data_IF_284707104751
#
_entry.id   IF_284707104751
#
_cell.length_a   1.000
_cell.length_b   1.000
_cell.length_c   1.000
_cell.angle_alpha   90.00
_cell.angle_beta   90.00
_cell.angle_gamma   90.00
#
_symmetry.space_group_name_H-M   'P 1'
#
loop_
_entity.id
_entity.type
_entity.pdbx_description
1 polymer ?
#
# COMPACT_ATOMS: atom_id res chain seq x y z
N UNK A 1 -20.40 19.36 -31.47
CA UNK A 1 -22.00 19.33 -30.22
C UNK A 1 -21.68 18.09 -29.84
N UNK A 2 -20.78 17.80 -28.94
CA UNK A 2 -20.82 16.43 -28.00
C UNK A 2 -21.76 15.83 -27.53
N UNK A 3 -22.54 14.79 -28.01
CA UNK A 3 -23.89 14.18 -27.64
C UNK A 3 -23.81 13.03 -27.21
N UNK A 4 -24.09 12.66 -26.12
CA UNK A 4 -23.65 11.36 -25.31
C UNK A 4 -25.36 10.64 -25.86
N UNK A 5 -24.72 9.77 -27.02
CA UNK A 5 -26.24 9.28 -27.60
C UNK A 5 -26.29 7.53 -27.12
N UNK A 6 -25.01 7.11 -26.92
CA UNK A 6 -25.04 5.85 -26.53
C UNK A 6 -24.18 5.34 -24.94
N UNK A 7 -24.36 6.02 -23.78
CA UNK A 7 -23.81 5.77 -22.43
C UNK A 7 -24.00 4.55 -22.44
N UNK A 8 -23.25 4.03 -21.22
CA UNK A 8 -23.25 2.79 -20.67
C UNK A 8 -22.98 3.53 -18.85
N UNK A 9 -23.57 2.97 -17.83
CA UNK A 9 -23.25 3.10 -16.66
C UNK A 9 -23.19 1.29 -16.20
N UNK A 10 -22.08 0.80 -15.41
CA UNK A 10 -21.98 -0.06 -14.58
C UNK A 10 -21.53 0.14 -13.04
N UNK A 11 -21.68 -1.11 -12.32
CA UNK A 11 -21.66 -1.05 -11.09
C UNK A 11 -20.98 -2.65 -10.50
N UNK A 12 -19.78 -2.21 -9.34
CA UNK A 12 -19.51 -3.59 -9.08
C UNK A 12 -20.67 -4.50 -8.34
N UNK A 13 -20.92 -5.61 -9.79
CA UNK A 13 -21.95 -6.57 -8.81
C UNK A 13 -20.95 -7.69 -8.36
N UNK A 14 -19.86 -7.82 -8.15
CA UNK A 14 -18.90 -9.16 -7.72
C UNK A 14 -17.69 -8.95 -7.59
N UNK A 15 -16.99 -10.05 -7.71
CA UNK A 15 -15.29 -9.65 -7.09
C UNK A 15 -14.75 -10.51 -8.01
N UNK A 16 -13.33 -10.71 -7.92
CA UNK A 16 -12.97 -12.05 -8.32
C UNK A 16 -11.27 -11.63 -7.39
N UNK A 17 -10.74 -12.77 -7.07
CA UNK A 17 -9.64 -12.82 -6.09
C UNK A 17 -8.47 -12.59 -6.66
N UNK A 18 -7.19 -11.77 -6.32
CA UNK A 18 -5.77 -12.27 -6.65
C UNK A 18 -5.20 -12.40 -5.70
N UNK A 19 -4.60 -13.35 -5.88
CA UNK A 19 -3.18 -13.62 -4.74
C UNK A 19 -2.53 -12.41 -4.06
N UNK A 20 -0.96 -12.86 -3.67
CA UNK A 20 -0.22 -12.24 -3.26
C UNK A 20 0.74 -12.09 -4.93
N UNK A 21 0.87 -10.35 -5.11
CA UNK A 21 2.07 -10.10 -6.06
C UNK A 21 2.77 -9.89 -5.60
N UNK A 22 3.89 -9.30 -5.92
CA UNK A 22 5.05 -8.68 -5.76
C UNK A 22 4.94 -7.14 -7.05
N UNK A 23 4.57 -6.01 -6.37
CA UNK A 23 4.16 -4.97 -6.98
C UNK A 23 5.31 -4.57 -7.96
N UNK A 24 5.61 -3.77 -9.16
CA UNK A 24 6.57 -3.31 -9.85
C UNK A 24 6.92 -1.67 -9.39
N UNK A 25 8.36 -1.46 -9.20
CA UNK A 25 8.64 0.08 -8.90
C UNK A 25 8.64 0.69 -10.46
N UNK A 26 8.05 1.69 -10.07
CA UNK A 26 8.03 2.71 -11.73
C UNK A 26 9.14 3.32 -11.46
N UNK A 27 10.23 2.60 -10.61
CA UNK A 27 11.52 3.07 -10.65
C UNK A 27 12.52 4.43 -10.03
N UNK A 28 11.23 5.06 -9.24
CA UNK A 28 11.87 6.06 -8.28
C UNK A 28 11.83 5.48 -7.02
N UNK A 29 11.36 3.82 -6.18
CA UNK A 29 10.95 3.49 -5.24
C UNK A 29 10.30 4.50 -4.31
N UNK A 30 9.35 4.81 -4.94
CA UNK A 30 8.05 5.67 -4.18
C UNK A 30 6.89 5.43 -4.59
N UNK A 31 6.76 4.86 -5.98
CA UNK A 31 5.63 4.32 -6.35
C UNK A 31 5.70 2.93 -7.04
N UNK A 32 4.40 1.73 -6.43
CA UNK A 32 4.66 0.85 -7.05
C UNK A 32 3.79 0.35 -7.37
N UNK A 33 2.98 -0.24 -8.96
CA UNK A 33 2.60 -0.44 -9.50
C UNK A 33 2.09 -1.96 -9.07
N UNK A 34 0.78 -2.45 -9.02
CA UNK A 34 0.40 -3.79 -9.29
C UNK A 34 -0.31 -3.98 -10.36
N UNK A 35 -0.25 -5.49 -11.03
CA UNK A 35 -1.05 -6.08 -11.95
C UNK A 35 -2.42 -5.92 -12.40
N UNK A 36 -3.14 -5.87 -11.12
CA UNK A 36 -4.48 -5.82 -11.07
C UNK A 36 -5.03 -4.52 -10.75
N UNK A 37 -6.24 -4.36 -11.28
CA UNK A 37 -6.95 -2.99 -10.87
C UNK A 37 -7.90 -2.17 -11.52
N UNK A 38 -8.87 -1.57 -11.15
CA UNK A 38 -9.32 -1.58 -9.36
C UNK A 38 -9.27 -2.37 -8.53
N UNK A 39 -8.77 -1.66 -7.47
CA UNK A 39 -9.26 -2.68 -6.44
C UNK A 39 -10.25 -2.56 -5.44
N UNK A 40 -11.33 -3.51 -5.15
CA UNK A 40 -12.39 -3.67 -4.48
C UNK A 40 -12.54 -3.01 -3.13
N UNK A 41 -13.25 -1.90 -2.77
CA UNK A 41 -13.34 -1.66 -1.63
C UNK A 41 -14.73 -1.76 -0.79
N UNK A 42 -15.38 -2.93 -1.66
CA UNK A 42 -16.56 -3.62 -0.81
C UNK A 42 -15.92 -4.41 0.71
N UNK A 43 -17.02 -3.83 1.74
CA UNK A 43 -16.15 -4.39 3.08
C UNK A 43 -16.48 -5.71 2.82
N UNK A 44 -14.63 -6.19 3.06
CA UNK A 44 -14.88 -8.00 3.44
C UNK A 44 -14.02 -8.10 1.77
N UNK A 45 -13.71 -7.20 1.44
CA UNK A 45 -12.71 -7.05 -0.21
C UNK A 45 -11.83 -6.31 -0.37
N UNK A 46 -11.98 -5.49 0.43
CA UNK A 46 -10.54 -4.77 0.83
C UNK A 46 -8.86 -5.24 0.47
N UNK A 47 -8.33 -4.71 -0.35
CA UNK A 47 -6.87 -4.96 -0.87
C UNK A 47 -5.75 -4.91 0.71
N UNK A 48 -5.20 -5.77 0.47
CA UNK A 48 -4.30 -5.96 1.69
C UNK A 48 -2.85 -5.70 1.27
N UNK A 49 -2.64 -4.36 1.44
CA UNK A 49 -1.19 -3.88 0.84
C UNK A 49 -0.20 -4.53 2.30
N UNK A 50 1.55 -5.03 1.79
CA UNK A 50 1.74 -5.27 2.76
C UNK A 50 3.01 -5.34 2.62
N UNK A 51 4.25 -3.85 2.41
CA UNK A 51 5.42 -3.78 1.97
C UNK A 51 5.89 -5.00 3.08
N UNK A 52 7.55 -5.58 2.30
CA UNK A 52 8.07 -6.83 3.49
C UNK A 52 9.00 -5.71 4.79
N UNK A 53 8.62 -6.68 5.58
CA UNK A 53 9.81 -5.86 6.86
C UNK A 53 8.96 -6.34 8.29
N UNK A 54 9.79 -5.73 9.25
CA UNK A 54 9.12 -6.41 10.71
C UNK A 54 7.89 -5.53 11.08
N UNK A 55 7.23 -6.23 11.66
CA UNK A 55 5.71 -5.74 11.81
C UNK A 55 5.81 -5.88 13.48
N UNK A 56 6.48 -7.36 14.12
CA UNK A 56 6.29 -6.86 15.66
C UNK A 56 7.45 -7.76 16.60
N UNK A 57 8.09 -7.37 18.11
CA UNK A 57 9.37 -7.58 18.07
C UNK A 57 10.69 -7.42 17.42
N UNK A 58 11.78 -8.67 17.65
CA UNK A 58 12.93 -8.40 17.07
C UNK A 58 13.84 -7.30 17.69
N UNK A 59 13.77 -7.60 18.89
CA UNK A 59 14.64 -5.99 19.65
C UNK A 59 15.67 -7.10 20.39
N UNK A 60 17.06 -6.64 19.33
CA UNK A 60 18.47 -7.45 19.57
C UNK A 60 19.05 -6.38 20.47
N UNK A 61 19.38 -7.46 21.25
CA UNK A 61 20.63 -7.20 22.52
C UNK A 61 21.94 -8.15 23.02
N UNK A 62 22.70 -7.59 23.33
CA UNK A 62 23.97 -8.15 23.23
C UNK A 62 24.09 -9.72 24.12
N UNK A 63 24.34 -10.81 23.26
CA UNK A 63 24.57 -11.68 23.85
C UNK A 63 25.30 -12.45 24.67
N UNK A 64 25.24 -13.58 25.77
CA UNK A 64 25.77 -14.06 26.62
C UNK A 64 27.22 -14.55 26.35
N UNK A 65 28.14 -14.16 25.12
CA UNK A 65 29.20 -14.96 24.85
C UNK A 65 29.76 -13.66 24.04
N UNK A 66 31.25 -14.23 23.22
CA UNK A 66 31.96 -13.52 21.94
C UNK A 66 31.01 -13.57 20.76
N UNK A 67 31.26 -12.41 20.08
CA UNK A 67 30.79 -12.14 18.79
C UNK A 67 29.24 -12.58 18.60
N UNK A 68 28.58 -12.54 19.62
CA UNK A 68 27.30 -13.01 19.74
C UNK A 68 26.07 -11.90 20.16
N UNK A 69 24.43 -11.87 19.31
CA UNK A 69 23.58 -10.97 19.89
C UNK A 69 22.41 -12.04 20.16
N UNK A 70 21.17 -11.61 20.64
CA UNK A 70 19.98 -12.00 21.17
C UNK A 70 19.18 -11.38 20.26
N UNK A 71 18.51 -12.29 19.62
CA UNK A 71 17.48 -11.29 19.18
C UNK A 71 15.51 -11.99 20.11
N UNK A 72 15.01 -11.20 20.18
CA UNK A 72 13.62 -11.29 20.70
C UNK A 72 12.74 -12.09 19.54
N UNK A 73 11.74 -13.03 19.93
CA UNK A 73 10.98 -13.25 18.94
C UNK A 73 10.31 -12.17 17.91
N UNK A 74 9.45 -12.34 16.98
CA UNK A 74 9.17 -11.22 16.37
C UNK A 74 8.16 -11.90 15.09
N UNK A 75 7.54 -10.98 14.67
CA UNK A 75 6.78 -11.36 13.35
C UNK A 75 7.18 -10.16 12.02
N UNK A 76 7.25 -10.69 10.84
CA UNK A 76 7.16 -10.13 9.68
C UNK A 76 6.28 -10.06 8.71
N UNK A 77 6.18 -9.07 7.91
CA UNK A 77 5.12 -9.60 6.68
C UNK A 77 6.50 -9.87 5.16
N UNK A 78 6.20 -10.55 5.30
CA UNK A 78 7.37 -11.54 3.94
C UNK A 78 6.09 -11.75 2.91
N UNK A 79 4.86 -11.49 2.24
CA UNK A 79 4.07 -12.81 1.69
C UNK A 79 4.88 -13.15 0.39
N UNK A 80 4.46 -14.41 0.14
CA UNK A 80 5.14 -15.32 -0.43
C UNK A 80 6.38 -15.95 -0.14
N UNK A 81 6.79 -15.35 1.16
CA UNK A 81 7.94 -16.33 1.46
C UNK A 81 7.81 -17.34 2.07
N UNK A 82 8.82 -18.71 2.02
CA UNK A 82 8.56 -19.93 2.34
C UNK A 82 8.00 -20.12 3.32
N UNK A 83 8.41 -19.62 4.42
CA UNK A 83 8.00 -19.48 5.93
C UNK A 83 6.32 -18.26 5.87
N UNK A 84 5.98 -18.09 5.11
CA UNK A 84 4.86 -16.81 5.20
C UNK A 84 3.61 -17.89 5.63
N UNK A 85 2.63 -17.51 6.01
CA UNK A 85 1.25 -17.61 6.48
C UNK A 85 0.53 -17.21 5.54
N UNK A 86 -0.79 -18.02 5.18
CA UNK A 86 -1.46 -17.27 4.31
C UNK A 86 -1.70 -15.73 4.16
N UNK A 87 -1.64 -15.07 5.62
CA UNK A 87 -1.98 -14.05 5.41
C UNK A 87 -0.69 -12.70 5.21
N UNK A 88 0.38 -13.79 4.66
CA UNK A 88 1.58 -13.17 4.45
C UNK A 88 2.51 -12.23 5.76
N UNK A 89 2.32 -13.26 6.93
CA UNK A 89 3.01 -13.19 8.14
C UNK A 89 4.24 -14.35 8.09
N UNK A 90 5.21 -14.12 8.74
CA UNK A 90 6.50 -15.09 8.91
C UNK A 90 6.39 -14.81 10.12
N UNK A 91 6.56 -15.65 11.59
CA UNK A 91 6.97 -15.99 13.23
C UNK A 91 8.08 -16.55 12.80
N UNK A 92 8.69 -16.08 14.06
CA UNK A 92 10.64 -16.04 13.97
C UNK A 92 10.83 -15.97 15.46
N UNK A 93 11.01 -17.98 15.70
CA UNK A 93 11.25 -17.69 17.51
C UNK A 93 12.81 -17.09 17.83
N UNK A 94 12.98 -16.57 18.89
CA UNK A 94 14.00 -15.91 19.30
C UNK A 94 15.53 -17.01 19.48
N UNK A 95 16.16 -16.09 18.92
CA UNK A 95 17.69 -17.32 18.88
C UNK A 95 19.14 -16.21 19.38
N UNK A 96 20.15 -16.91 19.16
CA UNK A 96 21.56 -16.36 19.17
C UNK A 96 21.74 -16.37 17.53
N UNK A 97 22.39 -15.14 17.22
CA UNK A 97 22.77 -14.99 16.01
C UNK A 97 24.31 -14.25 16.05
N UNK A 98 25.27 -15.38 15.46
CA UNK A 98 26.94 -14.86 15.40
C UNK A 98 27.30 -13.86 14.53
N UNK A 99 27.75 -12.82 15.04
CA UNK A 99 28.42 -11.83 14.21
C UNK A 99 30.15 -11.99 13.88
N UNK A 100 29.85 -11.35 12.64
CA UNK A 100 32.05 -11.80 12.66
C UNK A 100 32.73 -10.22 12.87
N UNK A 101 33.63 -10.84 13.20
CA UNK A 101 34.90 -9.51 13.43
C UNK A 101 35.81 -9.21 12.14
N UNK A 102 36.36 -7.95 12.39
CA UNK A 102 37.35 -7.75 11.12
C UNK A 102 38.39 -8.69 11.61
N UNK A 103 38.93 -9.38 10.23
CA UNK A 103 40.66 -10.03 10.49
C UNK A 103 41.65 -9.59 10.37
N UNK A 104 42.05 -8.94 9.54
CA UNK A 104 43.09 -7.78 9.19
C UNK A 104 42.82 -6.46 9.35
N UNK A 105 41.61 -5.85 9.43
CA UNK A 105 41.03 -4.35 9.45
C UNK A 105 41.10 -4.22 10.55
N UNK A 106 39.69 -3.54 10.79
CA UNK A 106 39.26 -2.79 12.97
C UNK A 106 37.65 -2.67 12.57
N UNK A 107 36.94 -2.21 11.87
CA UNK A 107 35.90 -2.31 11.73
C UNK A 107 35.33 -3.40 10.71
N UNK A 108 34.09 -3.44 11.24
CA UNK A 108 33.04 -4.31 10.68
C UNK A 108 31.77 -4.43 10.60
N UNK A 109 30.89 -4.20 9.88
CA UNK A 109 29.64 -4.10 10.22
C UNK A 109 28.59 -5.48 9.54
N UNK A 110 27.70 -6.01 10.61
CA UNK A 110 26.78 -7.46 10.50
C UNK A 110 25.54 -6.94 10.07
N UNK A 111 24.90 -7.09 9.35
CA UNK A 111 23.25 -7.05 9.00
C UNK A 111 22.57 -8.39 9.65
N UNK A 112 21.59 -7.84 10.36
CA UNK A 112 21.03 -9.16 11.02
C UNK A 112 19.48 -8.59 10.32
N UNK A 113 19.65 -10.55 9.52
CA UNK A 113 18.23 -10.23 8.52
C UNK A 113 17.45 -12.13 9.05
N UNK A 114 15.90 -11.56 8.59
CA UNK A 114 14.57 -12.88 8.84
C UNK A 114 15.36 -12.68 7.06
N UNK A 115 15.46 -14.40 6.52
CA UNK A 115 15.53 -14.93 5.62
C UNK A 115 14.15 -15.63 5.25
N UNK A 116 13.46 -15.46 3.73
CA UNK A 116 12.41 -16.30 3.20
C UNK A 116 12.21 -17.57 4.05
N UNK A 117 13.17 -18.04 4.70
CA UNK A 117 12.41 -19.53 5.37
C UNK A 117 12.54 -19.25 6.60
N UNK A 118 12.09 -18.16 7.20
CA UNK A 118 11.93 -17.51 8.47
C UNK A 118 13.32 -17.56 9.75
N UNK A 119 14.27 -17.73 9.17
CA UNK A 119 15.44 -18.23 9.83
C UNK A 119 16.16 -16.73 9.93
N UNK A 120 16.78 -16.02 11.25
CA UNK A 120 17.59 -15.21 11.40
C UNK A 120 19.41 -16.21 11.04
N UNK A 121 19.41 -14.78 10.28
CA UNK A 121 20.80 -14.70 9.74
C UNK A 121 21.84 -13.73 9.62
N UNK A 122 22.84 -13.69 9.97
CA UNK A 122 23.94 -12.79 9.87
C UNK A 122 24.74 -12.62 8.42
N UNK A 123 25.02 -11.35 8.18
CA UNK A 123 25.59 -11.58 6.68
C UNK A 123 26.46 -10.14 6.98
N UNK A 124 27.81 -10.55 6.81
CA UNK A 124 28.50 -9.66 7.18
C UNK A 124 29.21 -8.31 5.91
N UNK A 125 29.61 -7.44 6.08
CA UNK A 125 30.08 -6.57 5.16
C UNK A 125 31.25 -7.01 5.20
N UNK A 126 32.38 -6.14 4.30
CA UNK A 126 33.73 -6.53 4.43
C UNK A 126 34.72 -5.37 5.14
N UNK A 127 35.49 -6.26 5.94
CA UNK A 127 35.84 -5.08 6.57
C UNK A 127 36.84 -3.85 6.75
N UNK A 128 36.55 -2.79 6.88
CA UNK A 128 37.41 -1.60 6.97
C UNK A 128 38.33 -1.18 7.51
N UNK A 129 39.06 -0.01 7.20
CA UNK A 129 39.40 0.82 8.42
C UNK A 129 38.86 2.17 9.45
N UNK A 130 37.67 2.09 9.02
CA UNK A 130 36.60 2.99 9.82
C UNK A 130 34.91 2.77 9.49
N UNK A 131 34.18 3.15 9.89
CA UNK A 131 32.93 2.75 9.56
C UNK A 131 32.23 3.62 8.39
N UNK A 132 31.54 3.25 7.77
CA UNK A 132 30.99 3.90 6.99
C UNK A 132 28.97 3.33 6.48
N UNK A 133 28.99 4.63 6.07
CA UNK A 133 26.99 4.45 5.63
C UNK A 133 26.95 3.25 4.44
N UNK A 134 27.96 3.44 3.74
CA UNK A 134 27.83 3.15 2.38
C UNK A 134 27.59 1.66 2.20
N UNK A 135 26.65 1.45 1.52
CA UNK A 135 26.32 0.02 1.15
C UNK A 135 27.58 -1.15 0.46
N UNK A 136 27.83 -1.98 0.72
CA UNK A 136 28.92 -2.72 0.06
C UNK A 136 30.09 -2.34 0.11
N UNK A 137 30.69 -1.16 0.57
CA UNK A 137 31.93 -0.72 1.18
C UNK A 137 32.84 -1.48 1.95
N UNK A 138 34.11 -1.21 2.27
CA UNK A 138 35.09 -1.70 3.61
C UNK A 138 34.54 -0.26 4.35
N UNK A 139 34.02 -1.25 5.47
CA UNK A 139 33.76 -0.70 6.88
C UNK A 139 32.04 -0.44 6.78
N UNK A 140 31.53 -0.61 5.79
CA UNK A 140 30.29 -0.27 5.84
C UNK A 140 28.88 -1.86 5.72
N UNK A 141 27.78 -1.00 6.49
CA UNK A 141 26.92 -2.79 5.97
C UNK A 141 27.06 -3.62 4.51
N UNK A 142 26.79 -4.49 4.50
CA UNK A 142 26.22 -5.38 3.47
C UNK A 142 24.92 -5.16 2.75
N UNK A 143 25.08 -5.63 1.47
CA UNK A 143 23.64 -5.48 0.75
C UNK A 143 23.11 -7.03 1.15
N UNK A 144 22.03 -7.12 1.43
CA UNK A 144 21.23 -8.16 1.81
C UNK A 144 20.39 -8.90 0.91
N UNK A 145 20.17 -10.07 0.68
CA UNK A 145 19.22 -10.62 -0.31
C UNK A 145 17.78 -10.06 -0.24
N UNK A 146 17.30 -10.31 -2.02
CA UNK A 146 16.29 -9.71 -2.12
C UNK A 146 14.95 -10.19 -1.37
N UNK A 147 15.21 -11.42 -0.91
CA UNK A 147 14.13 -12.36 -0.10
C UNK A 147 14.67 -12.75 1.29
N UNK A 148 14.92 -11.46 1.81
CA UNK A 148 15.32 -11.32 3.44
C UNK A 148 14.52 -9.92 3.78
N UNK A 149 14.50 -9.52 5.16
CA UNK A 149 14.54 -8.15 5.69
C UNK A 149 15.87 -7.93 6.52
N UNK A 150 16.32 -6.34 6.47
CA UNK A 150 16.84 -6.26 8.02
C UNK A 150 16.06 -5.79 8.92
N UNK A 151 16.44 -6.35 10.38
CA UNK A 151 16.08 -6.19 11.47
C UNK A 151 16.93 -5.29 12.42
N UNK A 152 18.00 -5.03 12.37
CA UNK A 152 19.04 -4.56 12.82
C UNK A 152 20.15 -4.72 12.30
N UNK A 153 21.83 -3.95 12.50
CA UNK A 153 22.78 -3.89 12.09
C UNK A 153 23.50 -4.27 14.04
N UNK A 154 24.53 -4.69 13.84
CA UNK A 154 26.17 -4.94 14.75
C UNK A 154 27.15 -4.56 14.09
N UNK A 155 27.82 -3.13 14.88
CA UNK A 155 28.80 -2.84 14.13
C UNK A 155 30.05 -2.99 15.29
N UNK A 156 31.30 -4.14 14.97
CA UNK A 156 32.59 -4.24 15.79
C UNK A 156 33.39 -3.19 15.14
N UNK A 157 34.20 -3.04 16.37
CA UNK A 157 35.58 -2.46 16.08
C UNK A 157 36.63 -3.63 16.77
N UNK A 158 37.63 -3.97 16.24
CA UNK A 158 38.62 -4.85 17.04
C UNK A 158 38.36 -6.36 16.61
N UNK A 159 39.53 -7.00 16.39
CA UNK A 159 39.91 -8.38 15.74
C UNK A 159 39.47 -9.52 16.37
N UNK A 160 39.96 -9.39 17.94
CA UNK A 160 39.58 -10.19 19.24
C UNK A 160 38.36 -10.48 19.22
N UNK A 161 38.09 -11.38 19.47
CA UNK A 161 37.14 -12.55 20.26
C UNK A 161 36.25 -11.82 21.72
N UNK A 162 35.27 -11.03 21.64
CA UNK A 162 34.89 -10.24 22.50
C UNK A 162 33.19 -10.18 22.64
N UNK A 163 32.68 -9.83 23.94
CA UNK A 163 31.34 -9.86 23.79
C UNK A 163 31.22 -8.77 23.04
N UNK A 164 30.04 -8.93 22.49
CA UNK A 164 29.11 -7.26 21.68
C UNK A 164 28.55 -6.40 22.84
N UNK A 165 28.54 -4.94 22.72
CA UNK A 165 28.10 -3.96 23.80
C UNK A 165 26.91 -3.92 23.07
N UNK A 166 25.58 -3.62 23.63
CA UNK A 166 24.31 -2.82 23.75
C UNK A 166 24.46 -1.53 22.15
N UNK A 167 25.70 -0.97 22.99
CA UNK A 167 25.69 0.39 21.96
C UNK A 167 26.41 0.51 20.85
N UNK A 168 26.77 -1.30 20.49
CA UNK A 168 27.43 -1.66 19.17
C UNK A 168 25.99 -2.50 18.24
N UNK A 169 25.09 -2.21 18.79
CA UNK A 169 23.45 -2.45 17.90
C UNK A 169 22.89 -1.44 17.49
N UNK A 170 22.35 -1.40 16.19
CA UNK A 170 21.69 -0.24 15.82
C UNK A 170 20.69 -0.56 15.24
N UNK A 171 19.09 -0.24 15.56
CA UNK A 171 17.93 -0.67 15.27
C UNK A 171 16.98 0.33 15.17
N UNK A 172 17.47 1.37 14.08
CA UNK A 172 16.62 2.80 13.67
C UNK A 172 16.00 2.70 12.23
N UNK A 173 14.46 2.86 12.39
CA UNK A 173 13.75 2.30 11.87
C UNK A 173 13.86 3.09 10.37
N UNK A 174 14.21 2.06 9.12
CA UNK A 174 14.79 3.55 7.99
C UNK A 174 16.04 3.32 8.19
N UNK A 175 16.92 3.31 8.86
CA UNK A 175 18.22 3.49 8.52
C UNK A 175 18.87 1.65 8.67
N UNK A 176 18.98 0.92 9.95
CA UNK A 176 19.21 -0.12 10.10
C UNK A 176 18.03 -1.02 9.98
N UNK A 177 16.31 -0.55 10.00
CA UNK A 177 15.09 -1.98 10.08
C UNK A 177 14.85 -1.34 9.27
N UNK A 178 14.24 -2.09 8.53
CA UNK A 178 13.29 -2.64 7.46
C UNK A 178 11.63 -2.33 8.71
N UNK A 179 10.95 -1.63 8.39
CA UNK A 179 9.53 -2.02 8.84
C UNK A 179 8.75 -2.28 7.55
N UNK A 180 7.30 -2.77 8.42
CA UNK A 180 6.30 -2.86 6.63
C UNK A 180 5.56 -1.32 6.65
N UNK A 181 5.99 -0.95 7.91
CA UNK A 181 4.84 0.44 7.83
C UNK A 181 5.74 1.63 8.00
N UNK A 182 7.01 1.81 7.16
CA UNK A 182 8.07 2.80 7.08
C UNK A 182 8.11 2.59 5.74
N UNK A 183 8.58 3.55 5.01
CA UNK A 183 7.59 5.17 5.07
C UNK A 183 6.48 4.60 5.30
N UNK A 184 5.48 5.78 5.64
CA UNK A 184 4.06 5.98 5.79
C UNK A 184 3.91 5.80 3.88
N UNK A 185 2.92 4.90 3.57
CA UNK A 185 2.20 4.87 2.53
C UNK A 185 0.69 4.76 2.33
N UNK A 186 0.20 5.42 1.13
CA UNK A 186 -1.38 5.50 0.40
C UNK A 186 -1.13 4.49 -0.84
N UNK A 187 -2.47 4.10 -0.65
CA UNK A 187 -2.59 2.96 -1.64
C UNK A 187 -3.97 3.95 -2.61
N UNK A 188 -3.89 4.08 -4.01
CA UNK A 188 -4.83 4.14 -4.81
C UNK A 188 -5.29 2.88 -5.32
N UNK A 189 -6.50 2.57 -5.07
CA UNK A 189 -7.47 1.40 -5.49
C UNK A 189 -7.44 1.48 -6.93
N UNK A 190 -7.80 2.89 -7.56
CA UNK A 190 -8.50 3.20 -8.87
C UNK A 190 -7.22 2.62 -9.99
N UNK A 191 -5.93 2.99 -9.70
CA UNK A 191 -4.87 2.67 -10.53
C UNK A 191 -4.04 1.42 -10.02
N UNK A 192 -4.86 0.67 -9.02
CA UNK A 192 -3.50 -0.47 -8.28
C UNK A 192 -2.04 0.29 -7.72
N UNK A 193 -2.08 1.74 -6.99
CA UNK A 193 -1.12 1.95 -7.12
C UNK A 193 -0.61 2.13 -5.41
N UNK A 194 1.02 2.05 -5.21
CA UNK A 194 0.94 2.25 -3.52
C UNK A 194 2.21 3.80 -3.68
N UNK A 195 2.11 4.67 -3.01
CA UNK A 195 2.54 5.77 -3.23
C UNK A 195 3.29 5.83 -1.52
N UNK A 196 4.74 5.79 -1.44
CA UNK A 196 5.49 6.02 0.02
C UNK A 196 5.77 7.14 -0.15
N UNK A 197 5.53 7.99 1.11
CA UNK A 197 5.94 9.27 1.24
C UNK A 197 7.33 9.47 1.87
N UNK A 198 8.44 8.74 0.86
CA UNK A 198 9.87 8.90 0.72
C UNK A 198 10.06 7.63 0.04
N UNK A 199 11.17 7.41 -0.78
CA UNK A 199 12.33 6.49 -1.09
C UNK A 199 12.19 5.22 -0.45
N UNK A 200 12.34 4.52 -0.73
CA UNK A 200 12.29 2.90 -0.28
C UNK A 200 13.81 2.63 -0.46
N UNK A 201 14.59 2.64 0.91
CA UNK A 201 16.02 2.61 1.14
C UNK A 201 16.53 0.79 -0.18
N UNK A 202 17.25 1.14 -0.78
CA UNK A 202 17.83 0.43 -1.64
C UNK A 202 19.01 -0.19 -1.53
N UNK A 203 18.92 -0.97 -0.79
CA UNK A 203 19.83 -2.27 0.74
C UNK A 203 19.98 -3.59 0.40
N UNK A 204 19.07 -3.78 -0.72
CA UNK A 204 19.35 -5.08 -0.99
C UNK A 204 19.99 -5.49 -2.08
N UNK A 205 20.46 -6.61 -2.56
CA UNK A 205 21.54 -6.77 -3.75
C UNK A 205 21.16 -6.70 -4.84
N UNK A 206 22.06 -5.88 -6.00
CA UNK A 206 21.33 -5.20 -6.95
C UNK A 206 20.66 -3.54 -6.82
N UNK A 207 21.15 -3.17 -5.62
CA UNK A 207 20.77 -1.59 -4.92
C UNK A 207 19.07 -1.56 -5.73
N UNK A 208 18.51 -2.51 -4.90
CA UNK A 208 17.09 -2.59 -4.91
C UNK A 208 16.34 -2.59 -3.67
N UNK A 209 14.87 -2.28 -3.69
CA UNK A 209 14.35 -2.33 -2.04
C UNK A 209 13.60 -3.01 -1.95
N UNK A 210 13.42 -3.07 -0.36
CA UNK A 210 12.44 -4.48 -0.13
C UNK A 210 11.65 -4.81 -1.16
N UNK A 211 10.57 -5.80 -1.21
CA UNK A 211 9.19 -6.03 -1.89
C UNK A 211 8.21 -5.02 -1.37
N UNK A 212 7.22 -5.16 -2.35
CA UNK A 212 5.92 -4.04 -1.60
C UNK A 212 5.31 -5.69 -2.38
N UNK A 213 3.94 -5.59 -1.47
CA UNK A 213 3.17 -6.99 -1.64
C UNK A 213 1.58 -6.66 -2.19
N UNK A 214 0.98 -7.18 -3.01
CA UNK A 214 -0.45 -7.04 -2.72
C UNK A 214 -1.45 -7.93 -3.17
N UNK A 215 -2.21 -8.33 -2.40
CA UNK A 215 -3.22 -8.75 -2.54
C UNK A 215 -4.89 -8.23 -2.50
N UNK A 216 -5.83 -8.73 -3.21
CA UNK A 216 -7.45 -8.60 -2.96
C UNK A 216 -7.91 -8.66 -3.94
N UNK A 217 -9.13 -8.14 -4.46
CA UNK A 217 -10.19 -8.72 -5.56
C UNK A 217 -9.98 -7.54 -6.45
N UNK A 218 -10.39 -7.69 -7.78
CA UNK A 218 -11.00 -6.63 -8.52
C UNK A 218 -12.33 -6.84 -8.87
N UNK A 219 -13.01 -6.04 -9.02
CA UNK A 219 -14.54 -5.68 -9.29
C UNK A 219 -14.93 -6.58 -10.67
N UNK A 220 -15.63 -7.12 -10.61
CA UNK A 220 -16.94 -7.31 -11.55
C UNK A 220 -17.94 -6.53 -11.72
N UNK A 221 -17.77 -6.27 -13.22
CA UNK A 221 -19.00 -5.35 -13.81
C UNK A 221 -19.86 -5.28 -14.28
N UNK A 222 -20.98 -5.34 -13.75
CA UNK A 222 -22.45 -5.36 -14.13
C UNK A 222 -23.06 -3.96 -14.47
N UNK A 223 -23.72 -4.20 -16.09
CA UNK A 223 -24.58 -2.48 -16.92
C UNK A 223 -25.60 -2.54 -15.94
N UNK A 224 -25.78 -1.58 -15.21
CA UNK A 224 -26.76 -1.09 -14.50
C UNK A 224 -28.25 -0.49 -15.77
N UNK A 225 -28.66 -1.07 -16.32
CA UNK A 225 -30.08 -0.96 -17.59
C UNK A 225 -31.22 0.32 -16.49
N UNK A 226 -31.48 1.12 -17.67
CA UNK A 226 -32.21 2.08 -17.33
C UNK A 226 -31.99 2.74 -16.65
N UNK A 227 -30.51 3.64 -16.49
CA UNK A 227 -30.10 4.60 -15.91
C UNK A 227 -29.65 5.92 -16.37
N UNK A 228 -29.92 7.43 -15.92
CA UNK A 228 -29.90 8.25 -16.45
C UNK A 228 -29.44 9.25 -15.66
N UNK A 229 -28.95 10.37 -15.99
CA UNK A 229 -28.15 11.68 -15.56
C UNK A 229 -27.01 11.43 -14.56
N UNK A 230 -26.34 10.59 -15.06
CA UNK A 230 -24.83 10.53 -14.55
C UNK A 230 -23.89 12.18 -13.97
N UNK A 231 -24.15 11.71 -12.99
CA UNK A 231 -23.28 13.06 -12.47
C UNK A 231 -21.74 13.07 -11.71
N UNK A 232 -20.78 12.53 -12.41
CA UNK A 232 -19.08 12.47 -11.33
C UNK A 232 -18.94 12.85 -10.27
N UNK A 233 -17.89 12.56 -9.25
CA UNK A 233 -18.11 13.19 -8.53
C UNK A 233 -16.45 14.26 -8.25
N UNK A 234 -17.05 15.11 -8.32
CA UNK A 234 -15.69 16.78 -8.70
C UNK A 234 -15.76 17.37 -7.51
N UNK A 235 -14.26 17.66 -7.17
CA UNK A 235 -14.09 19.01 -6.20
C UNK A 235 -14.31 20.59 -6.94
N UNK A 236 -15.91 20.84 -5.95
CA UNK A 236 -16.20 22.29 -6.38
C UNK A 236 -15.44 23.44 -6.17
N UNK A 237 -15.04 24.36 -6.46
CA UNK A 237 -14.27 25.40 -6.07
C UNK A 237 -15.75 26.72 -5.78
N UNK A 238 -15.47 26.81 -4.43
CA UNK A 238 -16.65 28.73 -4.45
C UNK A 238 -15.64 29.58 -3.94
N UNK A 239 -15.82 31.05 -4.71
CA UNK A 239 -15.07 31.91 -4.01
C UNK A 239 -15.93 33.23 -3.50
N UNK A 240 -15.72 33.36 -2.38
CA UNK A 240 -16.49 34.45 -1.45
C UNK A 240 -15.63 35.38 -1.28
N UNK A 241 -16.12 37.23 -1.14
CA UNK A 241 -14.88 37.88 -1.04
C UNK A 241 -15.85 38.70 0.00
N UNK A 242 -14.83 39.73 0.62
CA UNK A 242 -15.55 40.43 1.62
C UNK A 242 -15.45 41.88 1.72
N UNK A 243 -16.53 43.18 1.53
CA UNK A 243 -15.30 44.16 1.28
C UNK A 243 -15.14 44.93 3.08
N UNK A 244 -13.43 45.22 3.12
CA UNK A 244 -12.94 45.90 4.08
C UNK A 244 -13.08 46.81 3.71
N UNK A 245 -13.31 48.31 4.79
CA UNK A 245 -12.92 49.84 4.36
C UNK A 245 -11.62 50.29 3.33
N UNK A 246 -10.81 49.66 3.16
CA UNK A 246 -9.71 49.44 2.36
C UNK A 246 -9.32 48.66 1.46
N UNK A 247 -10.62 47.50 0.56
CA UNK A 247 -9.93 46.35 -0.41
C UNK A 247 -11.28 45.12 -0.05
N UNK A 248 -10.51 44.54 -0.36
CA UNK A 248 -11.35 42.95 -0.82
C UNK A 248 -10.73 41.78 0.07
N UNK A 249 -11.11 41.07 0.92
CA UNK A 249 -10.34 39.73 1.24
C UNK A 249 -11.31 38.53 0.60
N UNK A 250 -10.40 38.01 0.13
CA UNK A 250 -10.90 36.53 -1.02
C UNK A 250 -10.79 35.78 -0.08
N UNK A 251 -11.79 34.24 0.22
CA UNK A 251 -11.60 33.39 0.57
C UNK A 251 -12.17 32.18 -0.43
N UNK A 252 -10.99 31.45 -0.62
CA UNK A 252 -11.43 29.91 -1.41
C UNK A 252 -11.78 28.82 -0.41
N UNK A 253 -13.28 28.08 -0.93
CA UNK A 253 -13.08 26.88 -0.35
C UNK A 253 -13.45 25.86 -1.16
N UNK A 254 -13.38 24.19 -0.84
CA UNK A 254 -12.77 23.50 -1.91
C UNK A 254 -13.85 22.33 -1.09
N UNK A 255 -14.89 21.66 -1.35
CA UNK A 255 -15.29 20.51 -1.31
C UNK A 255 -15.96 19.69 -2.22
N UNK A 256 -15.68 18.32 -2.17
CA UNK A 256 -16.00 17.28 -3.15
C UNK A 256 -17.39 16.99 -2.90
N UNK A 257 -17.79 16.98 -4.50
CA UNK A 257 -19.51 16.40 -4.59
C UNK A 257 -19.58 15.03 -4.30
N UNK A 258 -20.26 14.26 -4.42
CA UNK A 258 -20.97 13.26 -4.77
C UNK A 258 -21.67 12.90 -5.97
N UNK A 259 -21.08 11.82 -6.34
CA UNK A 259 -21.35 10.96 -7.57
C UNK A 259 -23.20 10.92 -7.46
N UNK A 260 -23.97 10.92 -8.49
CA UNK A 260 -25.18 10.58 -8.76
C UNK A 260 -26.15 10.06 -10.26
N UNK A 261 -27.20 9.23 -10.17
CA UNK A 261 -27.65 9.06 -11.15
C UNK A 261 -29.30 8.52 -10.68
N UNK A 262 -29.98 8.85 -11.77
CA UNK A 262 -31.64 8.04 -11.64
C UNK A 262 -31.52 6.63 -12.36
N UNK A 263 -31.80 6.24 -11.68
CA UNK A 263 -32.12 3.96 -12.13
C UNK A 263 -33.69 4.12 -11.55
N UNK A 264 -34.31 3.73 -12.92
CA UNK A 264 -35.41 3.03 -13.27
C UNK A 264 -35.87 1.44 -13.06
N UNK A 265 -35.59 0.78 -12.19
CA UNK A 265 -35.84 -0.19 -11.59
C UNK A 265 -36.92 -0.74 -11.02
N UNK A 266 -36.89 -1.96 -10.38
CA UNK A 266 -38.19 -2.53 -9.57
C UNK A 266 -38.22 -1.83 -8.08
N UNK A 267 -37.38 -1.30 -7.47
CA UNK A 267 -37.13 -0.47 -6.53
C UNK A 267 -37.74 -1.98 -5.02
N UNK A 268 -37.66 -2.77 -5.19
CA UNK A 268 -38.10 -4.12 -4.07
C UNK A 268 -36.93 -4.22 -3.39
N UNK A 269 -37.24 -5.15 -2.47
CA UNK A 269 -35.96 -5.65 -1.88
C UNK A 269 -35.56 -6.79 -2.70
N UNK A 270 -35.47 -7.30 -3.80
CA UNK A 270 -34.64 -8.14 -4.61
C UNK A 270 -34.25 -7.97 -5.27
N UNK A 271 -34.22 -6.49 -5.96
CA UNK A 271 -33.85 -5.74 -6.96
C UNK A 271 -31.78 -5.72 -6.74
N UNK A 272 -30.86 -5.69 -7.28
CA UNK A 272 -29.68 -5.99 -7.03
C UNK A 272 -29.40 -4.64 -6.59
N UNK A 273 -29.41 -3.66 -7.08
CA UNK A 273 -28.83 -2.59 -6.19
C UNK A 273 -29.23 -2.06 -5.87
N UNK A 274 -30.64 -2.00 -5.28
CA UNK A 274 -30.93 -2.18 -3.70
C UNK A 274 -30.14 -2.61 -3.03
N UNK A 275 -30.41 -3.96 -2.79
CA UNK A 275 -29.75 -4.99 -1.99
C UNK A 275 -28.02 -4.15 -1.74
N UNK A 276 -27.66 -3.67 -2.55
CA UNK A 276 -26.61 -3.06 -2.21
C UNK A 276 -26.09 -1.43 -1.58
N UNK A 277 -27.22 -1.02 -1.30
CA UNK A 277 -27.66 -0.25 -0.44
C UNK A 277 -26.48 -0.03 0.85
N UNK A 278 -25.85 1.18 0.64
CA UNK A 278 -24.48 1.63 1.97
C UNK A 278 -23.72 0.32 1.75
N UNK A 279 -23.34 -0.17 0.77
CA UNK A 279 -22.45 -0.72 0.15
C UNK A 279 -21.07 0.36 -0.18
N UNK A 280 -19.52 0.05 -0.15
CA UNK A 280 -18.84 0.54 -0.45
C UNK A 280 -18.54 0.07 -2.06
N UNK A 281 -18.73 0.58 -3.01
CA UNK A 281 -18.66 0.15 -4.54
C UNK A 281 -18.22 0.74 -5.50
N UNK A 282 -17.50 0.31 -6.81
CA UNK A 282 -17.22 1.08 -7.97
C UNK A 282 -18.45 1.32 -8.86
N UNK A 283 -18.20 2.49 -9.30
CA UNK A 283 -19.01 3.01 -10.64
C UNK A 283 -18.67 2.91 -11.93
N UNK A 284 -18.51 2.59 -12.58
CA UNK A 284 -17.79 2.84 -14.03
C UNK A 284 -18.55 3.29 -15.64
N UNK A 285 -17.98 4.65 -15.91
CA UNK A 285 -19.42 5.42 -17.05
C UNK A 285 -18.71 5.31 -18.21
N UNK A 286 -19.52 5.37 -19.00
CA UNK A 286 -18.84 5.11 -20.74
C UNK A 286 -19.49 6.62 -21.07
N UNK A 287 -18.87 7.57 -21.68
CA UNK A 287 -19.99 8.24 -22.80
C UNK A 287 -20.50 7.80 -23.74
N UNK A 288 -19.78 6.43 -24.60
CA UNK A 288 -20.31 5.97 -25.70
C UNK A 288 -19.88 4.50 -25.55
N UNK A 289 -20.38 3.74 -25.27
CA UNK A 289 -20.76 2.34 -24.56
C UNK A 289 -19.26 1.26 -25.85
N UNK A 290 -19.28 1.86 -26.76
CA UNK A 290 -18.86 1.19 -28.03
C UNK A 290 -17.32 2.02 -27.85
N UNK A 291 -16.95 2.69 -27.15
CA UNK A 291 -15.22 3.60 -27.10
C UNK A 291 -14.89 3.00 -25.87
N UNK A 292 -13.21 2.68 -25.64
CA UNK A 292 -12.61 2.52 -24.48
C UNK A 292 -12.64 3.72 -23.24
N UNK A 293 -12.86 4.79 -23.44
CA UNK A 293 -12.46 5.62 -22.26
C UNK A 293 -13.45 5.62 -21.44
N UNK A 294 -13.61 5.83 -19.94
CA UNK A 294 -14.92 5.48 -19.21
C UNK A 294 -14.07 6.18 -17.65
N UNK A 295 -14.97 6.46 -16.97
CA UNK A 295 -14.59 7.13 -15.69
C UNK A 295 -15.23 6.68 -14.85
N UNK A 296 -14.64 6.48 -13.51
CA UNK A 296 -14.80 5.28 -12.53
C UNK A 296 -14.45 5.99 -11.25
N UNK A 297 -15.44 6.01 -10.48
CA UNK A 297 -15.81 6.05 -9.01
C UNK A 297 -16.05 4.91 -8.14
N UNK A 298 -15.20 5.17 -6.93
CA UNK A 298 -15.73 4.83 -5.92
C UNK A 298 -16.11 5.37 -4.43
N UNK A 299 -17.12 4.78 -4.18
CA UNK A 299 -18.08 5.40 -3.05
C UNK A 299 -19.03 4.41 -2.19
N UNK A 300 -20.00 5.01 -1.73
CA UNK A 300 -20.60 4.24 -0.58
C UNK A 300 -22.35 4.66 -1.30
N UNK A 301 -22.62 3.74 -1.80
CA UNK A 301 -24.17 3.42 -2.48
C UNK A 301 -25.30 4.30 -1.55
N UNK A 302 -25.82 5.78 -1.59
CA UNK A 302 -27.03 6.28 -0.92
C UNK A 302 -28.13 5.52 -1.86
N UNK A 303 -29.64 5.15 -1.39
CA UNK A 303 -30.54 5.08 -2.64
C UNK A 303 -31.38 5.73 -1.48
N UNK A 304 -32.35 6.28 -2.59
CA UNK A 304 -34.05 7.07 -2.00
C UNK A 304 -34.81 6.56 -2.98
N UNK A 305 -36.22 6.09 -2.75
CA UNK A 305 -37.09 5.72 -3.79
C UNK A 305 -38.71 6.12 -3.89
N UNK A 306 -38.65 6.20 -4.94
CA UNK A 306 -40.19 7.16 -5.11
C UNK A 306 -41.38 6.17 -6.37
N UNK A 307 -42.40 6.00 -5.67
CA UNK A 307 -43.10 5.05 -6.20
C UNK A 307 -44.46 5.87 -6.42
N UNK A 308 -44.29 6.54 -8.06
CA UNK A 308 -45.65 6.91 -8.45
C UNK A 308 -46.23 6.38 -9.07
N UNK A 309 -47.47 6.99 -8.74
CA UNK A 309 -48.75 6.14 -9.38
C UNK A 309 -48.94 6.34 -10.99
N UNK A 310 -48.54 5.09 -11.75
CA UNK A 310 -48.67 4.85 -13.09
C UNK A 310 -47.62 5.50 -14.22
N UNK A 311 -46.34 5.07 -13.34
CA UNK A 311 -45.02 6.00 -13.92
C UNK A 311 -43.78 4.75 -13.24
N UNK A 312 -42.64 5.06 -13.59
CA UNK A 312 -41.62 4.04 -13.47
C UNK A 312 -41.05 4.30 -11.89
N UNK A 313 -40.56 3.08 -10.95
CA UNK A 313 -40.20 3.76 -10.00
C UNK A 313 -38.62 4.21 -9.78
N UNK A 314 -38.51 5.53 -9.69
CA UNK A 314 -37.32 6.36 -9.56
C UNK A 314 -36.90 6.04 -8.30
N UNK A 315 -35.07 5.44 -8.85
CA UNK A 315 -34.51 5.49 -7.28
C UNK A 315 -33.03 6.51 -7.71
N UNK A 316 -33.00 7.18 -6.93
CA UNK A 316 -32.34 7.96 -7.44
C UNK A 316 -31.26 8.01 -6.24
N UNK A 317 -29.99 7.76 -6.62
CA UNK A 317 -28.95 7.00 -6.59
C UNK A 317 -27.91 7.97 -6.13
N UNK A 318 -26.84 8.22 -5.23
CA UNK A 318 -25.58 8.92 -4.71
C UNK A 318 -24.83 8.08 -4.03
N UNK A 319 -23.05 8.17 -4.90
CA UNK A 319 -22.12 8.15 -4.48
C UNK A 319 -21.29 9.00 -3.73
N UNK A 320 -21.38 8.58 -2.05
CA UNK A 320 -20.54 9.46 -1.46
C UNK A 320 -18.96 8.70 -1.49
N UNK A 321 -18.28 9.60 -2.63
CA UNK A 321 -17.00 9.42 -2.93
C UNK A 321 -16.23 10.20 -1.71
N UNK A 322 -14.82 9.39 -1.57
CA UNK A 322 -13.63 10.08 -1.01
C UNK A 322 -12.68 10.67 -1.60
N UNK A 323 -12.70 10.29 -2.72
CA UNK A 323 -11.76 10.72 -4.02
C UNK A 323 -12.90 11.35 -5.19
N UNK A 324 -12.05 12.10 -6.10
CA UNK A 324 -12.86 12.45 -6.89
C UNK A 324 -12.73 11.36 -8.42
N UNK A 325 -13.78 11.25 -9.32
CA UNK A 325 -13.64 10.62 -10.31
C UNK A 325 -12.67 10.35 -11.21
N UNK A 326 -11.69 9.18 -11.30
CA UNK A 326 -10.79 9.21 -12.29
C UNK A 326 -10.92 8.74 -13.29
N UNK A 327 -10.41 9.48 -15.07
CA UNK A 327 -10.69 9.26 -15.82
C UNK A 327 -9.90 8.77 -16.70
N UNK A 328 -10.07 7.56 -17.50
CA UNK A 328 -9.19 6.52 -18.05
C UNK A 328 -9.74 6.36 -19.77
N UNK A 329 -8.30 6.36 -20.66
CA UNK A 329 -8.53 6.42 -22.23
C UNK A 329 -8.43 5.52 -22.71
#
# INVERSE_FOLDING_TARGET
MAITENPKLEYESGQSFNDWEHMSDTGDAMVFEATFAPWSARAGFDASVRPWGLATGGQIRAGSGNDNVTVSALSAYMPTAVAAEADGVVNVASGDVSVSRAATATHMITSITVDASGALEAISGTEGSAFTEQRGEAGGPPFIPVESIEIGQVRVNGADAAPVSDTQIMQVVGLHQERYDSPVFEADPATGEVHFAAELPRIHTGSVTKKVSVRGYTPIFAEIPRASDWVPAETSHSTTSTEIYNGTLGSVSRSLGQASFTYYGEGNANDPLVRLKNQRLWFRWYQDRNRSPFSLTQGILGIGRTYPAGDHVNIACTVSAEQETADFE
#
